data_IF_654735771722
#
_entry.id   IF_654735771722
#
_cell.length_a   1.000
_cell.length_b   1.000
_cell.length_c   1.000
_cell.angle_alpha   90.00
_cell.angle_beta   90.00
_cell.angle_gamma   90.00
#
_symmetry.space_group_name_H-M   'P 1'
#
loop_
_entity.id
_entity.type
_entity.pdbx_description
1 polymer ?
#
# COMPACT_ATOMS: atom_id res chain seq x y z
N UNK A 1 -14.16 -17.42 -11.89
CA UNK A 1 -14.73 -15.80 -11.50
C UNK A 1 -13.71 -16.03 -10.72
N UNK A 2 -13.21 -14.68 -10.37
CA UNK A 2 -11.63 -14.25 -9.97
C UNK A 2 -12.96 -13.23 -8.69
N UNK A 3 -12.47 -13.36 -7.73
CA UNK A 3 -12.78 -12.61 -6.34
C UNK A 3 -12.13 -11.38 -6.18
N UNK A 4 -12.56 -10.12 -6.24
CA UNK A 4 -11.81 -9.10 -5.62
C UNK A 4 -10.82 -8.94 -4.59
N UNK A 5 -11.48 -9.98 -3.63
CA UNK A 5 -10.19 -9.88 -2.32
C UNK A 5 -9.22 -11.13 -2.61
N UNK A 6 -9.52 -11.75 -3.63
CA UNK A 6 -7.77 -13.16 -4.08
C UNK A 6 -7.46 -12.31 -4.69
N UNK A 7 -7.38 -10.53 -5.46
CA UNK A 7 -6.07 -9.89 -5.94
C UNK A 7 -5.80 -8.81 -5.13
N UNK A 8 -7.02 -8.19 -4.83
CA UNK A 8 -7.08 -6.44 -4.39
C UNK A 8 -6.47 -7.11 -2.68
N UNK A 9 -7.28 -8.00 -2.06
CA UNK A 9 -6.89 -8.50 0.07
C UNK A 9 -5.64 -8.57 -0.23
N UNK A 10 -5.07 -9.74 -1.08
CA UNK A 10 -3.89 -10.05 -0.95
C UNK A 10 -2.61 -9.54 -1.36
N UNK A 11 -3.05 -8.66 -2.14
CA UNK A 11 -1.88 -7.43 -2.63
C UNK A 11 -2.09 -6.59 -1.29
N UNK A 12 -3.24 -6.07 -0.85
CA UNK A 12 -3.19 -5.38 0.32
C UNK A 12 -2.20 -6.14 1.39
N UNK A 13 -2.50 -7.36 1.87
CA UNK A 13 -1.60 -8.02 2.94
C UNK A 13 -0.15 -7.77 2.46
N UNK A 14 0.51 -8.20 0.92
CA UNK A 14 2.22 -7.79 0.94
C UNK A 14 2.09 -6.19 1.03
N UNK A 15 1.67 -4.86 0.64
CA UNK A 15 1.78 -3.99 0.92
C UNK A 15 1.70 -3.82 2.33
N UNK A 16 0.81 -3.90 3.12
CA UNK A 16 1.01 -4.18 4.96
C UNK A 16 2.14 -4.34 5.49
N UNK A 17 2.59 -5.75 4.96
CA UNK A 17 3.89 -5.99 5.68
C UNK A 17 5.26 -5.08 5.18
N UNK A 18 5.07 -4.83 4.07
CA UNK A 18 5.93 -3.87 3.12
C UNK A 18 6.48 -2.40 4.04
N UNK A 19 4.89 -2.46 4.60
CA UNK A 19 4.55 -1.00 5.39
C UNK A 19 4.99 -0.85 7.30
N UNK A 20 5.12 -2.27 7.26
CA UNK A 20 5.13 -2.65 8.41
C UNK A 20 6.71 -2.25 9.56
N UNK A 21 6.77 -1.24 10.29
CA UNK A 21 8.17 -1.27 11.22
C UNK A 21 8.84 0.24 10.21
N UNK A 22 7.93 0.36 8.89
CA UNK A 22 8.52 1.82 8.54
C UNK A 22 7.84 2.90 8.25
N UNK A 23 8.89 4.32 8.58
CA UNK A 23 8.19 5.49 8.90
C UNK A 23 7.78 6.11 7.63
N UNK A 24 6.96 5.50 6.63
CA UNK A 24 6.20 5.81 5.48
C UNK A 24 7.03 5.43 3.98
N UNK A 25 6.74 4.82 2.90
CA UNK A 25 7.00 4.53 2.06
C UNK A 25 6.19 4.89 0.85
N UNK A 26 6.98 5.85 -0.02
CA UNK A 26 5.76 6.04 -1.79
C UNK A 26 5.68 4.78 -1.99
N UNK A 27 4.91 5.00 -3.40
CA UNK A 27 4.64 3.97 -3.84
C UNK A 27 5.44 3.32 -4.68
N UNK A 28 6.20 3.92 -5.03
CA UNK A 28 7.21 3.22 -5.98
C UNK A 28 8.43 2.41 -5.54
N UNK A 29 8.85 2.82 -3.80
CA UNK A 29 9.68 2.18 -2.79
C UNK A 29 8.84 0.80 -2.35
N UNK A 30 7.22 0.70 -2.46
CA UNK A 30 6.59 -0.02 -2.01
C UNK A 30 6.49 -1.03 -2.79
N UNK A 31 6.67 -0.97 -4.37
CA UNK A 31 6.51 -1.87 -5.76
C UNK A 31 7.73 -2.33 -5.55
N UNK A 32 9.17 -1.71 -5.60
CA UNK A 32 9.98 -2.50 -5.31
C UNK A 32 10.05 -3.45 -4.25
N UNK A 33 9.67 -3.53 -2.97
CA UNK A 33 10.07 -4.22 -1.94
C UNK A 33 8.93 -5.35 -2.22
N UNK A 34 7.92 -4.99 -2.99
CA UNK A 34 6.72 -5.78 -3.14
C UNK A 34 6.78 -7.22 -3.99
N UNK A 35 7.71 -6.32 -5.46
CA UNK A 35 7.71 -7.00 -6.12
C UNK A 35 6.49 -6.49 -7.33
N UNK A 36 5.56 -5.65 -6.91
CA UNK A 36 3.80 -5.40 -7.46
C UNK A 36 4.16 -4.24 -8.15
N UNK A 37 3.72 -4.50 -9.54
CA UNK A 37 3.43 -3.15 -10.25
C UNK A 37 2.52 -2.09 -9.98
N UNK A 38 2.94 -0.79 -10.15
CA UNK A 38 2.99 0.83 -9.30
C UNK A 38 1.41 0.66 -9.31
N UNK A 39 0.51 -0.02 -10.30
CA UNK A 39 -1.06 -0.05 -10.13
C UNK A 39 -1.58 -0.88 -9.69
N UNK A 40 -1.08 -2.06 -8.76
CA UNK A 40 -1.54 -3.38 -8.02
C UNK A 40 -1.21 -2.92 -6.68
N UNK A 41 0.06 -1.61 -6.32
CA UNK A 41 0.04 -1.10 -5.11
C UNK A 41 -0.61 0.57 -5.00
N UNK A 42 -1.38 0.85 -5.59
CA UNK A 42 -2.06 1.84 -5.68
C UNK A 42 -3.20 1.18 -4.63
N UNK A 43 -3.94 -0.08 -5.86
CA UNK A 43 -4.95 -0.50 -5.65
C UNK A 43 -5.23 -1.23 -4.59
N UNK A 44 -4.23 -1.69 -3.84
CA UNK A 44 -3.56 -2.21 -2.73
C UNK A 44 -3.68 -1.39 -1.34
N UNK A 45 -2.97 0.25 -2.02
CA UNK A 45 -3.13 0.74 -0.74
C UNK A 45 -4.80 1.70 -1.03
N UNK A 46 -5.40 1.84 -1.76
CA UNK A 46 -6.97 2.21 -2.19
C UNK A 46 -7.53 1.39 -0.83
N UNK A 47 -7.16 -0.15 -1.05
CA UNK A 47 -7.81 -1.00 -0.10
C UNK A 47 -7.86 -1.26 1.44
N UNK A 48 -6.35 -0.87 1.75
CA UNK A 48 -6.11 -0.28 2.82
C UNK A 48 -6.37 1.06 3.47
N UNK A 49 -6.80 1.79 2.87
CA UNK A 49 -7.22 3.17 3.02
C UNK A 49 -8.69 3.14 3.57
N UNK A 50 -9.16 2.35 2.45
CA UNK A 50 -10.94 2.00 2.83
C UNK A 50 -11.22 1.15 4.29
N UNK A 51 -10.11 0.53 4.90
CA UNK A 51 -10.40 -0.13 6.29
C UNK A 51 -9.31 0.74 7.59
N UNK A 52 -9.28 2.52 6.96
CA UNK A 52 -8.72 2.95 8.21
C UNK A 52 -7.05 2.53 8.28
N UNK A 53 -5.95 1.65 7.58
CA UNK A 53 -4.94 0.98 7.95
C UNK A 53 -3.94 1.70 7.99
N UNK A 54 -4.00 3.13 7.03
CA UNK A 54 -2.83 3.73 6.49
C UNK A 54 -3.24 5.44 7.16
N UNK A 55 -2.15 6.37 6.75
CA UNK A 55 -2.29 7.46 6.78
C UNK A 55 -1.31 7.94 5.12
N UNK A 56 -2.15 9.24 5.00
CA UNK A 56 -1.07 9.31 3.89
C UNK A 56 0.17 11.10 3.85
N UNK A 57 1.05 10.61 4.23
CA UNK A 57 2.37 11.85 4.49
C UNK A 57 2.10 12.75 3.00
N UNK A 58 2.12 14.23 2.93
CA UNK A 58 2.05 14.80 1.76
C UNK A 58 3.55 15.52 1.89
N UNK A 59 4.11 15.68 1.58
CA UNK A 59 5.76 16.24 1.49
C UNK A 59 5.69 16.99 0.03
N UNK A 60 5.69 18.64 -0.22
CA UNK A 60 5.46 18.96 -1.61
C UNK A 60 4.94 18.21 -2.94
N UNK A 61 5.62 17.13 -3.41
CA UNK A 61 5.38 16.73 -4.21
C UNK A 61 5.48 15.32 -4.35
N UNK A 62 5.79 14.55 -3.47
CA UNK A 62 5.97 13.36 -2.91
C UNK A 62 4.67 12.64 -2.02
N UNK A 63 3.91 11.55 -2.12
CA UNK A 63 2.96 11.04 -1.09
C UNK A 63 3.70 9.71 -0.55
N UNK A 64 4.00 9.69 0.93
CA UNK A 64 4.11 8.75 1.40
C UNK A 64 2.92 7.81 2.24
N UNK A 65 3.31 6.78 2.17
CA UNK A 65 2.20 5.88 2.95
C UNK A 65 2.82 5.11 4.36
N UNK A 66 1.91 5.23 5.25
CA UNK A 66 2.19 4.67 6.25
C UNK A 66 1.50 3.90 7.25
N UNK A 67 1.50 2.97 7.94
CA UNK A 67 0.36 2.02 8.89
C UNK A 67 -0.09 3.04 10.15
N UNK A 68 -1.10 2.90 10.11
CA UNK A 68 -1.62 3.49 11.17
C UNK A 68 -2.05 2.40 12.61
N UNK A 69 -1.04 2.96 13.89
CA UNK A 69 -0.68 1.78 15.08
C UNK A 69 -2.31 1.53 15.69
#
# INVERSE_FOLDING_TARGET
MVRPEEIFGVNAGKVWEALRGEDGLTAKEIAQKTGLKITEVYAALGWLGREGKIEIIKNRKRLRFRLLE
#
